data_IF_170973063686
#
_entry.id   IF_170973063686
#
_cell.length_a   1.000
_cell.length_b   1.000
_cell.length_c   1.000
_cell.angle_alpha   90.00
_cell.angle_beta   90.00
_cell.angle_gamma   90.00
#
_symmetry.space_group_name_H-M   'P 1'
#
loop_
_entity.id
_entity.type
_entity.pdbx_description
1 polymer ?
#
# COMPACT_ATOMS: atom_id res chain seq x y z
N UNK A 1 -5.09 -22.26 -7.95
CA UNK A 1 -5.60 -21.15 -6.95
C UNK A 1 -7.24 -20.70 -7.07
N UNK A 2 -8.41 -20.06 -6.43
CA UNK A 2 -9.61 -20.11 -6.24
C UNK A 2 -9.99 -18.85 -6.96
N UNK A 3 -10.46 -18.74 -8.26
CA UNK A 3 -11.34 -17.09 -8.64
C UNK A 3 -11.77 -15.83 -7.25
N UNK A 4 -10.73 -15.02 -7.51
CA UNK A 4 -11.32 -13.97 -6.62
C UNK A 4 -12.37 -13.28 -7.58
N UNK A 5 -13.36 -12.78 -6.83
CA UNK A 5 -14.40 -12.04 -7.11
C UNK A 5 -14.03 -10.35 -6.51
N UNK A 6 -13.68 -9.20 -7.34
CA UNK A 6 -13.96 -8.01 -6.51
C UNK A 6 -14.36 -6.84 -7.30
N UNK A 7 -15.34 -6.23 -6.94
CA UNK A 7 -15.95 -5.40 -8.27
C UNK A 7 -15.72 -6.21 -10.09
N UNK A 8 -16.27 -5.35 -10.83
CA UNK A 8 -16.00 -6.09 -12.26
C UNK A 8 -14.60 -6.57 -12.61
N UNK A 9 -13.54 -6.43 -12.08
CA UNK A 9 -12.23 -6.90 -12.49
C UNK A 9 -12.15 -8.30 -12.54
N UNK A 10 -11.36 -8.85 -13.27
CA UNK A 10 -10.85 -10.08 -13.56
C UNK A 10 -9.38 -9.97 -12.95
N UNK A 11 -9.54 -11.26 -11.65
CA UNK A 11 -8.18 -11.14 -10.43
C UNK A 11 -7.90 -12.36 -11.10
N UNK A 12 -6.62 -12.38 -11.71
CA UNK A 12 -5.61 -13.81 -11.54
C UNK A 12 -4.61 -13.69 -10.86
N UNK A 13 -4.28 -14.85 -10.68
CA UNK A 13 -2.64 -15.18 -9.62
C UNK A 13 -2.03 -14.34 -10.46
N UNK A 14 -1.14 -13.67 -9.02
CA UNK A 14 -0.42 -12.94 -9.16
C UNK A 14 1.19 -13.51 -10.07
N UNK A 15 1.21 -14.04 -9.21
CA UNK A 15 2.75 -14.96 -9.25
C UNK A 15 2.61 -15.44 -10.94
N UNK A 16 1.45 -15.42 -11.70
CA UNK A 16 1.73 -16.34 -13.27
C UNK A 16 1.49 -14.97 -13.78
N UNK A 17 1.49 -13.64 -13.28
CA UNK A 17 1.25 -12.22 -14.06
C UNK A 17 2.13 -11.27 -13.57
N UNK A 18 3.92 -11.88 -13.75
CA UNK A 18 4.58 -10.86 -12.89
C UNK A 18 4.50 -9.49 -14.28
N UNK A 19 4.24 -9.52 -15.51
CA UNK A 19 4.40 -8.86 -16.58
C UNK A 19 3.84 -7.57 -16.00
N UNK A 20 2.92 -7.75 -15.14
CA UNK A 20 1.84 -6.62 -14.80
C UNK A 20 1.82 -5.77 -13.63
N UNK A 21 2.98 -6.54 -13.41
CA UNK A 21 3.84 -5.83 -11.65
C UNK A 21 4.60 -4.83 -11.98
N UNK A 22 5.09 -3.64 -10.86
CA UNK A 22 6.62 -3.08 -10.89
C UNK A 22 7.49 -4.14 -10.30
N UNK A 23 8.71 -3.60 -11.29
CA UNK A 23 10.22 -4.54 -10.67
C UNK A 23 10.31 -4.72 -9.64
N UNK A 24 10.09 -3.94 -8.37
CA UNK A 24 10.27 -3.96 -7.15
C UNK A 24 8.77 -4.85 -6.70
N UNK A 25 7.87 -5.31 -7.06
CA UNK A 25 6.70 -5.74 -6.82
C UNK A 25 7.23 -7.04 -6.76
N UNK A 26 7.25 -7.32 -8.55
CA UNK A 26 7.75 -8.77 -9.17
C UNK A 26 8.70 -9.09 -8.16
N UNK A 27 9.37 -8.87 -7.73
CA UNK A 27 10.78 -8.67 -7.13
C UNK A 27 10.38 -9.54 -5.61
N UNK A 28 9.68 -8.95 -4.84
CA UNK A 28 9.31 -9.62 -3.79
C UNK A 28 8.04 -10.07 -3.52
N UNK A 29 7.48 -10.50 -4.52
CA UNK A 29 6.12 -11.27 -4.58
C UNK A 29 6.44 -13.12 -4.20
N UNK A 30 7.16 -13.63 -4.42
CA UNK A 30 7.71 -15.07 -3.67
C UNK A 30 8.17 -15.19 -2.45
N UNK A 31 8.33 -13.78 -1.80
CA UNK A 31 8.65 -13.99 -0.18
C UNK A 31 6.99 -13.41 0.74
N UNK A 32 5.76 -13.28 -0.10
CA UNK A 32 4.96 -13.50 1.08
C UNK A 32 4.76 -14.62 1.36
N UNK A 33 3.54 -14.19 2.52
CA UNK A 33 3.62 -15.12 3.60
C UNK A 33 2.32 -15.74 3.19
N UNK A 34 1.27 -15.59 2.00
CA UNK A 34 0.38 -15.53 1.52
C UNK A 34 -0.62 -14.95 0.02
N UNK A 35 -1.83 -15.76 -0.60
CA UNK A 35 -1.87 -15.46 -1.56
C UNK A 35 -1.85 -13.94 -2.38
N UNK A 36 -1.69 -13.75 -3.61
CA UNK A 36 -2.31 -12.52 -3.98
C UNK A 36 -2.30 -12.48 -5.72
N UNK A 37 -3.07 -12.01 -5.93
CA UNK A 37 -3.99 -11.57 -7.13
C UNK A 37 -4.11 -10.46 -7.77
N UNK A 38 -3.95 -10.25 -9.45
CA UNK A 38 -3.45 -9.24 -9.83
C UNK A 38 -4.52 -9.09 -11.16
N UNK A 39 -4.96 -7.75 -11.45
CA UNK A 39 -5.90 -7.50 -12.15
C UNK A 39 -5.78 -6.21 -13.31
N UNK A 40 -5.41 -5.69 -14.40
CA UNK A 40 -5.09 -4.90 -15.12
C UNK A 40 -6.44 -3.78 -15.48
N UNK A 41 -6.44 -2.70 -14.68
CA UNK A 41 -7.27 -1.31 -14.87
C UNK A 41 -5.91 -0.55 -16.00
N UNK A 42 -7.52 0.53 -16.37
CA UNK A 42 -7.16 1.50 -17.20
C UNK A 42 -6.16 2.32 -15.96
N UNK A 43 -4.75 3.29 -16.72
CA UNK A 43 -4.10 3.63 -15.52
C UNK A 43 -4.96 5.29 -15.42
N UNK A 44 -5.64 5.80 -16.28
CA UNK A 44 -6.40 7.01 -15.65
C UNK A 44 -7.28 6.43 -14.32
N UNK A 45 -7.34 5.41 -14.31
CA UNK A 45 -8.05 4.72 -13.07
C UNK A 45 -7.36 4.28 -11.72
N UNK A 46 -6.26 4.39 -11.58
CA UNK A 46 -5.42 4.30 -11.07
C UNK A 46 -5.61 4.92 -9.35
N UNK A 47 -5.59 6.45 -9.48
CA UNK A 47 -6.00 6.70 -8.19
C UNK A 47 -7.42 6.23 -7.58
N UNK A 48 -7.63 5.97 -6.12
CA UNK A 48 -8.47 5.35 -5.11
C UNK A 48 -9.71 5.57 -5.74
N UNK A 49 -10.46 6.91 -5.69
CA UNK A 49 -11.34 7.36 -6.20
C UNK A 49 -12.12 6.43 -7.44
N UNK A 50 -11.12 7.07 -8.29
CA UNK A 50 -10.96 6.86 -9.90
C UNK A 50 -11.32 5.41 -10.16
N UNK A 51 -10.70 4.28 -9.08
CA UNK A 51 -10.78 3.13 -8.99
C UNK A 51 -12.14 2.72 -8.84
N UNK A 52 -12.82 2.89 -7.51
CA UNK A 52 -13.53 3.13 -6.83
C UNK A 52 -14.92 2.94 -7.73
N UNK A 53 -14.52 4.08 -8.78
CA UNK A 53 -15.65 4.53 -9.42
C UNK A 53 -16.46 3.82 -10.48
N UNK A 54 -14.54 3.42 -11.08
CA UNK A 54 -14.93 2.69 -12.58
C UNK A 54 -14.82 1.29 -12.56
N UNK A 55 -14.97 0.82 -11.02
CA UNK A 55 -14.51 -0.93 -11.01
C UNK A 55 -15.45 -1.44 -9.87
N UNK A 56 -16.09 -0.38 -9.51
CA UNK A 56 -17.36 -1.15 -8.14
C UNK A 56 -16.62 -2.00 -7.01
N UNK A 57 -15.05 -1.59 -6.74
CA UNK A 57 -14.54 -1.91 -5.62
C UNK A 57 -14.78 -1.22 -4.45
N UNK A 58 -15.55 -1.21 -3.41
CA UNK A 58 -16.04 -0.35 -2.36
C UNK A 58 -14.74 0.10 -2.09
N UNK A 59 -14.31 1.21 -1.22
CA UNK A 59 -13.64 2.07 -0.43
C UNK A 59 -12.84 1.49 0.71
N UNK A 60 -13.61 0.65 1.62
CA UNK A 60 -13.34 -0.82 2.30
C UNK A 60 -13.03 -1.92 2.02
N UNK A 61 -12.70 -2.08 0.89
CA UNK A 61 -11.97 -3.14 0.53
C UNK A 61 -10.38 -2.64 -0.24
N UNK A 62 -10.50 -1.24 -0.42
CA UNK A 62 -9.33 -0.63 -1.00
C UNK A 62 -8.04 0.02 0.23
N UNK A 63 -7.09 -0.44 0.36
CA UNK A 63 -5.86 0.50 1.17
C UNK A 63 -5.15 1.17 0.75
N UNK A 64 -4.68 2.50 1.25
CA UNK A 64 -3.26 3.19 0.58
C UNK A 64 -2.30 3.02 1.33
N UNK A 65 -0.95 3.17 0.45
CA UNK A 65 0.28 3.22 1.47
C UNK A 65 0.79 4.62 1.10
N UNK A 66 1.02 4.90 1.73
CA UNK A 66 1.15 6.74 2.30
C UNK A 66 2.78 6.48 2.90
N UNK A 67 4.09 7.26 1.75
CA UNK A 67 4.99 7.76 2.35
C UNK A 67 5.42 8.68 3.07
N UNK A 68 5.79 8.59 3.94
CA UNK A 68 6.08 9.35 5.20
C UNK A 68 7.71 9.72 5.26
N UNK A 69 8.26 10.91 5.49
CA UNK A 69 9.27 11.82 5.87
C UNK A 69 9.46 12.02 7.32
N UNK A 70 10.04 11.48 8.27
CA UNK A 70 10.41 11.32 9.54
C UNK A 70 11.61 11.97 9.67
N UNK A 71 11.83 12.88 10.07
CA UNK A 71 13.07 13.97 10.29
C UNK A 71 13.52 14.27 11.94
N UNK A 72 14.55 13.86 12.27
CA UNK A 72 15.23 13.98 13.58
C UNK A 72 16.99 14.40 13.39
N UNK A 73 17.06 15.06 14.39
CA UNK A 73 18.91 15.97 14.05
C UNK A 73 19.41 16.14 13.26
N UNK A 74 18.51 16.79 11.97
CA UNK A 74 19.35 16.74 10.62
C UNK A 74 18.93 15.83 9.46
N UNK A 75 18.68 14.27 10.07
CA UNK A 75 18.29 13.12 8.84
C UNK A 75 17.19 13.38 9.10
N UNK A 76 16.93 12.39 7.75
CA UNK A 76 15.53 12.02 7.24
C UNK A 76 15.28 10.59 7.07
N UNK A 77 14.58 9.61 7.37
CA UNK A 77 13.90 8.49 7.38
C UNK A 77 12.98 8.79 6.49
N UNK A 78 12.70 7.52 5.86
CA UNK A 78 11.20 7.06 5.17
C UNK A 78 10.67 6.00 5.89
N UNK A 79 8.98 6.41 5.80
CA UNK A 79 8.44 5.14 6.53
C UNK A 79 6.91 4.76 5.58
N UNK A 80 7.09 3.66 5.16
CA UNK A 80 5.15 3.58 4.83
C UNK A 80 4.18 3.65 5.93
N UNK A 81 3.07 4.06 5.99
CA UNK A 81 1.92 4.02 6.60
C UNK A 81 0.74 3.31 5.81
N UNK A 82 0.02 2.34 6.08
CA UNK A 82 -0.97 1.41 5.00
C UNK A 82 -2.35 1.79 5.87
N UNK A 83 -3.16 2.28 5.48
CA UNK A 83 -4.61 2.77 5.70
C UNK A 83 -5.55 2.68 4.35
N UNK A 84 -6.63 1.90 5.12
CA UNK A 84 -8.10 2.00 4.74
C UNK A 84 -8.48 3.08 3.93
N UNK A 85 -8.95 3.35 2.11
CA UNK A 85 -9.05 4.00 1.71
C UNK A 85 -10.16 5.26 2.46
N UNK A 86 -10.95 4.31 3.09
CA UNK A 86 -11.89 5.22 4.11
C UNK A 86 -11.39 6.54 4.99
N UNK A 87 -10.03 6.41 5.30
CA UNK A 87 -8.86 6.98 6.67
C UNK A 87 -8.01 7.36 6.09
N UNK A 88 -7.49 8.20 6.81
CA UNK A 88 -6.15 8.88 6.87
C UNK A 88 -5.07 8.59 7.85
N UNK A 89 -3.64 8.62 7.39
CA UNK A 89 -2.83 8.34 8.75
C UNK A 89 -2.64 8.98 9.28
N UNK A 90 -2.58 9.38 10.70
CA UNK A 90 -2.14 10.09 11.35
C UNK A 90 -0.36 10.10 11.52
N UNK A 91 -0.23 11.23 10.31
CA UNK A 91 1.40 11.46 10.31
C UNK A 91 1.44 12.70 11.47
N UNK A 92 0.93 13.46 11.50
CA UNK A 92 1.80 14.74 12.41
C UNK A 92 1.77 14.15 13.78
N UNK A 93 0.51 13.32 13.76
CA UNK A 93 0.33 12.81 16.04
C UNK A 93 0.89 11.36 15.76
N UNK A 94 0.39 10.68 15.46
CA UNK A 94 0.99 9.03 15.76
C UNK A 94 2.14 8.68 15.05
N UNK A 95 2.47 8.93 13.93
CA UNK A 95 3.06 8.47 13.34
C UNK A 95 4.64 9.25 13.65
N UNK A 96 4.71 10.61 13.92
CA UNK A 96 5.53 11.27 14.43
C UNK A 96 6.03 10.98 16.00
N UNK A 97 5.17 10.57 16.17
CA UNK A 97 5.68 10.17 18.16
C UNK A 97 6.27 8.92 17.92
N UNK A 98 5.58 7.88 17.29
CA UNK A 98 6.15 6.60 16.75
C UNK A 98 7.43 6.66 16.27
N UNK A 99 7.98 7.17 15.06
CA UNK A 99 9.01 7.21 15.05
C UNK A 99 9.84 7.62 15.33
N UNK A 100 9.91 8.68 16.76
CA UNK A 100 10.69 8.97 17.45
C UNK A 100 11.72 10.74 17.08
N UNK A 101 10.14 10.56 15.90
CA UNK A 101 10.95 12.20 15.22
C UNK A 101 10.66 13.68 15.39
N UNK A 102 11.13 14.65 15.08
CA UNK A 102 10.58 15.62 15.56
C UNK A 102 9.67 16.74 14.70
N UNK A 103 9.90 15.99 13.56
CA UNK A 103 8.54 16.30 12.49
C UNK A 103 8.69 15.48 11.55
N UNK A 104 7.13 14.97 10.79
CA UNK A 104 6.80 13.73 9.80
C UNK A 104 5.89 14.59 8.95
N UNK A 105 6.07 14.54 7.92
CA UNK A 105 4.81 14.89 6.26
C UNK A 105 5.04 13.87 5.65
N UNK A 106 4.05 13.82 4.77
CA UNK A 106 4.14 13.18 3.67
C UNK A 106 5.65 13.25 2.57
N UNK A 107 6.10 12.42 2.17
CA UNK A 107 7.25 12.74 1.12
C UNK A 107 6.60 13.30 -0.06
N UNK A 108 7.89 13.91 -0.72
CA UNK A 108 7.72 14.64 -1.61
C UNK A 108 7.35 13.33 -2.96
N UNK A 109 6.53 13.67 -3.73
CA UNK A 109 6.19 12.86 -4.88
C UNK A 109 7.71 12.11 -5.57
N UNK A 110 8.49 13.03 -6.23
CA UNK A 110 9.71 12.47 -6.64
C UNK A 110 10.51 11.70 -6.04
N UNK A 111 10.74 11.79 -4.63
CA UNK A 111 11.34 11.31 -3.84
C UNK A 111 10.50 9.86 -3.33
N UNK A 112 9.51 9.74 -2.79
CA UNK A 112 8.66 8.47 -2.98
C UNK A 112 8.68 7.90 -4.26
N UNK A 113 8.99 8.16 -5.45
CA UNK A 113 9.01 7.25 -6.70
C UNK A 113 10.67 7.28 -6.97
N UNK A 114 11.13 7.45 -6.59
CA UNK A 114 13.14 7.42 -6.21
C UNK A 114 13.36 6.63 -5.82
N UNK A 115 12.92 6.53 -4.47
CA UNK A 115 13.38 5.63 -3.21
C UNK A 115 12.59 4.31 -3.27
N UNK A 116 11.14 4.36 -4.06
CA UNK A 116 10.64 3.32 -4.08
C UNK A 116 10.44 1.99 -5.41
N UNK A 117 10.82 3.17 -6.53
CA UNK A 117 11.48 2.44 -7.83
C UNK A 117 10.00 2.02 -8.53
N UNK A 118 8.53 2.77 -7.76
CA UNK A 118 6.95 2.36 -8.32
C UNK A 118 6.71 3.83 -8.93
N UNK A 119 5.42 3.43 -9.68
CA UNK A 119 5.07 4.71 -10.14
C UNK A 119 4.21 5.66 -9.20
N UNK A 120 3.94 6.42 -9.40
CA UNK A 120 3.38 7.60 -8.40
C UNK A 120 1.71 6.94 -9.29
N UNK A 121 0.93 6.80 -8.03
CA UNK A 121 -0.46 6.40 -8.01
C UNK A 121 -0.70 4.24 -8.18
N UNK A 122 0.86 4.07 -7.98
CA UNK A 122 0.84 2.45 -8.05
C UNK A 122 1.79 2.17 -6.98
N UNK A 123 2.09 3.09 -6.05
CA UNK A 123 3.19 2.87 -4.98
C UNK A 123 2.14 2.12 -3.87
N UNK A 124 2.78 0.77 -3.52
CA UNK A 124 2.34 -0.14 -2.93
C UNK A 124 3.58 -0.38 -1.34
N UNK A 125 2.69 -1.39 -0.11
CA UNK A 125 4.05 -1.49 0.81
C UNK A 125 4.88 -3.14 0.55
N UNK A 126 4.41 -3.63 -0.68
CA UNK A 126 5.16 -5.00 -0.62
C UNK A 126 5.99 -4.67 -1.81
N UNK A 127 7.54 -4.81 -1.57
CA UNK A 127 8.72 -4.20 -2.23
C UNK A 127 9.65 -2.84 -1.95
N UNK A 128 8.95 -2.67 -1.18
CA UNK A 128 9.77 -1.64 -0.51
C UNK A 128 10.64 -1.89 -0.20
N UNK A 129 11.97 -1.11 -0.08
CA UNK A 129 12.98 -0.70 0.96
C UNK A 129 13.45 -1.67 2.10
N UNK A 130 14.06 -2.82 2.07
CA UNK A 130 14.14 -3.42 3.31
C UNK A 130 13.99 -2.46 5.42
N UNK A 131 14.88 -1.38 5.16
CA UNK A 131 15.48 -0.69 6.08
C UNK A 131 14.03 0.46 6.65
N UNK A 132 12.86 0.49 5.49
CA UNK A 132 11.79 1.08 5.82
C UNK A 132 11.04 0.68 7.14
N UNK A 133 10.30 1.26 8.18
CA UNK A 133 9.12 0.41 8.88
C UNK A 133 7.98 0.99 7.61
N UNK A 134 7.05 -0.12 8.10
CA UNK A 134 5.68 -0.35 7.23
C UNK A 134 4.47 -0.60 8.81
N UNK A 135 4.15 0.80 8.55
CA UNK A 135 3.09 0.78 9.82
C UNK A 135 1.96 0.36 8.99
N UNK A 136 1.05 -0.72 9.83
CA UNK A 136 -0.29 -0.73 9.56
C UNK A 136 -1.26 -0.94 10.48
N UNK A 137 -2.29 0.14 9.58
CA UNK A 137 -3.50 0.20 10.54
C UNK A 137 -3.99 -1.50 11.01
N UNK A 138 -5.01 -1.48 12.11
CA UNK A 138 -5.39 -2.41 12.54
C UNK A 138 -6.66 -2.95 11.72
N UNK A 139 -7.41 -2.29 11.19
CA UNK A 139 -8.68 -2.56 10.36
C UNK A 139 -8.22 -3.00 8.79
N UNK A 140 -6.90 -2.45 8.63
CA UNK A 140 -6.28 -3.46 7.04
C UNK A 140 -5.68 -4.82 7.52
N UNK A 141 -4.48 -4.87 8.52
CA UNK A 141 -4.65 -6.16 9.12
C UNK A 141 -5.67 -7.11 9.42
N UNK A 142 -6.68 -6.62 9.70
CA UNK A 142 -7.98 -7.47 9.75
C UNK A 142 -8.74 -7.53 8.51
N UNK A 143 -8.30 -6.71 7.34
CA UNK A 143 -9.24 -6.94 6.22
C UNK A 143 -9.20 -8.65 5.62
N UNK A 144 -10.13 -8.99 5.11
CA UNK A 144 -10.34 -10.08 4.22
C UNK A 144 -9.71 -10.33 3.15
N UNK A 145 -9.73 -8.91 2.34
CA UNK A 145 -9.16 -9.33 0.58
C UNK A 145 -9.45 -7.38 0.42
N UNK A 146 -8.32 -7.20 0.39
CA UNK A 146 -7.69 -5.79 -0.14
C UNK A 146 -7.07 -5.21 -1.29
N UNK A 147 -7.33 -4.45 -2.03
CA UNK A 147 -6.92 -3.61 -3.02
C UNK A 147 -5.76 -2.63 -2.74
N UNK A 148 -4.61 -3.02 -2.93
CA UNK A 148 -3.55 -1.87 -3.01
C UNK A 148 -2.60 -2.15 -4.28
N UNK A 149 -1.76 -0.95 -4.49
CA UNK A 149 -0.75 -1.11 -5.58
C UNK A 149 0.27 -2.02 -6.06
N UNK A 150 0.47 -2.02 -7.28
CA UNK A 150 0.91 -2.93 -7.98
C UNK A 150 2.23 -2.65 -8.32
N UNK A 151 3.02 -1.52 -7.73
CA UNK A 151 4.23 -0.89 -8.45
C UNK A 151 3.94 0.28 -9.66
N UNK A 152 3.00 -0.41 -10.61
CA UNK A 152 2.71 0.36 -11.40
C UNK A 152 1.05 1.32 -11.51
N UNK A 153 0.67 2.09 -12.59
CA UNK A 153 -0.64 2.56 -12.52
C UNK A 153 -1.99 1.86 -13.64
N UNK A 154 -1.24 0.88 -14.22
CA UNK A 154 -1.83 -0.04 -15.15
C UNK A 154 -2.29 -1.33 -14.56
N UNK A 155 -2.54 -1.54 -13.28
CA UNK A 155 -3.10 -2.47 -12.61
C UNK A 155 -2.95 -2.28 -10.88
N UNK A 156 -3.78 -3.73 -10.26
CA UNK A 156 -3.94 -3.32 -8.83
C UNK A 156 -3.44 -4.88 -8.70
N UNK A 157 -2.88 -5.07 -7.33
CA UNK A 157 -2.77 -6.24 -6.72
C UNK A 157 -4.31 -6.57 -5.33
N UNK A 158 -4.63 -7.08 -5.36
CA UNK A 158 -5.61 -7.61 -4.35
C UNK A 158 -5.06 -9.08 -3.31
N UNK A 159 -4.84 -8.41 -1.89
CA UNK A 159 -4.11 -9.21 -0.95
C UNK A 159 -4.91 -9.41 0.58
N UNK A 160 -4.70 -10.73 0.93
CA UNK A 160 -5.41 -10.43 2.70
C UNK A 160 -4.53 -9.49 3.48
N UNK A 161 -5.59 -9.06 4.03
CA UNK A 161 -4.85 -7.81 5.37
C UNK A 161 -4.11 -8.94 6.07
N UNK A 162 -4.00 -10.05 6.19
CA UNK A 162 -2.88 -10.65 7.43
C UNK A 162 -1.44 -11.06 6.53
N UNK A 163 -1.40 -10.96 5.51
CA UNK A 163 -0.32 -10.71 4.71
C UNK A 163 -0.02 -9.49 4.95
N UNK A 164 -0.60 -8.48 4.28
CA UNK A 164 -0.21 -7.42 4.71
C UNK A 164 0.75 -6.95 5.73
N UNK A 165 0.14 -7.26 6.53
CA UNK A 165 0.41 -7.36 8.27
C UNK A 165 1.86 -8.15 8.24
N UNK A 166 1.93 -9.04 8.00
CA UNK A 166 3.25 -10.39 7.80
C UNK A 166 4.37 -9.76 6.93
N UNK A 167 4.34 -8.68 6.30
CA UNK A 167 5.26 -8.04 5.39
C UNK A 167 6.80 -7.90 6.16
N UNK A 168 8.00 -7.78 5.43
CA UNK A 168 9.07 -7.05 6.18
C UNK A 168 9.03 -6.15 6.83
N UNK A 169 9.48 -5.69 8.21
CA UNK A 169 9.31 -4.34 8.72
C UNK A 169 7.81 -3.69 9.45
N UNK A 170 6.73 -4.83 9.03
CA UNK A 170 5.54 -4.51 9.10
C UNK A 170 5.08 -4.87 10.75
N UNK A 171 4.68 -3.72 11.04
CA UNK A 171 4.02 -3.33 12.64
C UNK A 171 2.66 -2.71 12.53
N UNK A 172 1.79 -3.41 13.20
CA UNK A 172 0.45 -3.02 13.31
C UNK A 172 0.63 -2.12 14.63
N UNK A 173 -0.11 -1.01 14.05
CA UNK A 173 -0.30 0.59 15.03
C UNK A 173 -1.16 0.78 15.35
N UNK A 174 -2.45 0.73 16.25
CA UNK A 174 -3.60 1.43 16.82
C UNK A 174 -3.53 2.45 16.64
N UNK A 175 -4.54 3.05 16.17
CA UNK A 175 -5.18 4.58 16.18
C UNK A 175 -4.36 5.05 14.75
N UNK A 176 -3.62 4.09 13.51
CA UNK A 176 -2.98 4.79 12.62
C UNK A 176 -3.79 5.78 11.52
N UNK A 177 -5.07 5.28 11.32
CA UNK A 177 -6.14 5.42 10.60
C UNK A 177 -7.15 6.26 11.09
N UNK A 178 -7.71 7.47 10.98
CA UNK A 178 -8.41 8.37 11.49
C UNK A 178 -9.48 8.50 10.29
N UNK A 179 -10.81 8.91 11.00
CA UNK A 179 -11.78 8.71 10.26
C UNK A 179 -11.06 9.98 8.86
N UNK A 180 -11.68 10.08 8.00
CA UNK A 180 -11.66 11.31 7.02
C UNK A 180 -13.38 12.46 7.55
N UNK A 181 -13.08 13.71 7.74
CA UNK A 181 -14.38 14.38 8.34
C UNK A 181 -15.30 14.85 6.92
#
# INVERSE_FOLDING_TARGET
MTAVQLGSLTWLPAADHLELLGAPVAAALPGLSGPAWVASIDEGSADTAAFTDAYGVPATASANCVVVAARRAGETTLAACLVLATTRADVNGLVRRHLGARKASFAPQDVAVAETGMAYGGITPIGLPASWPVLVDPAVAAGELLVVGSGTRGSKLAVPGAVLAALPGAEVLEGLGQPVD
#
